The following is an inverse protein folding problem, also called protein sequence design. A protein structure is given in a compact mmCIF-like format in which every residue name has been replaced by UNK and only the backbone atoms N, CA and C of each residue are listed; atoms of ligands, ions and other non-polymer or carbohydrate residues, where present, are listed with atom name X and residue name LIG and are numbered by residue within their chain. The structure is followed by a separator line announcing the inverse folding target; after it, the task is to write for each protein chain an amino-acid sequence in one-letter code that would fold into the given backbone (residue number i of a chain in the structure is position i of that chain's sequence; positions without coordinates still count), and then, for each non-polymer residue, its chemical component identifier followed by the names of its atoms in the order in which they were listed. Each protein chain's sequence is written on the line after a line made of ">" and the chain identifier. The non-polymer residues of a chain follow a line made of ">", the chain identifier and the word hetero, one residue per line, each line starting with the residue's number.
data_IF_876937634996
#
_entry.id   IF_876937634996
#
_cell.length_a   1.000
_cell.length_b   1.000
_cell.length_c   1.000
_cell.angle_alpha   90.00
_cell.angle_beta   90.00
_cell.angle_gamma   90.00
#
_symmetry.space_group_name_H-M   'P 1'
#
loop_
_entity.id
_entity.type
_entity.pdbx_description
1 polymer ?
#
# COMPACT_ATOMS: atom_id res chain seq x y z
N UNK A 1 20.39 -14.89 11.60
CA UNK A 1 19.23 -13.73 10.87
C UNK A 1 20.29 -13.08 9.66
N UNK A 2 19.43 -12.99 8.38
CA UNK A 2 19.48 -12.12 7.78
C UNK A 2 18.82 -10.92 8.67
N UNK A 3 19.72 -9.68 7.66
CA UNK A 3 18.89 -8.95 7.49
C UNK A 3 18.28 -7.89 6.48
N UNK A 4 16.86 -7.22 6.51
CA UNK A 4 16.34 -6.84 5.81
C UNK A 4 16.78 -5.71 5.48
N UNK A 5 16.63 -5.26 4.11
CA UNK A 5 16.70 -3.82 3.61
C UNK A 5 15.32 -3.13 4.20
N UNK A 6 15.71 -1.39 4.84
CA UNK A 6 14.59 -0.66 4.96
C UNK A 6 14.43 0.03 3.67
N UNK A 7 13.59 1.06 4.06
CA UNK A 7 13.02 2.08 3.49
C UNK A 7 14.08 3.20 3.17
N UNK A 8 14.96 3.05 4.15
CA UNK A 8 16.42 4.06 3.88
C UNK A 8 17.47 3.79 3.20
N UNK A 9 17.35 2.08 3.11
CA UNK A 9 18.18 1.82 1.96
C UNK A 9 18.17 2.23 0.95
N UNK A 10 16.78 1.64 1.17
CA UNK A 10 16.06 1.89 -0.94
C UNK A 10 16.25 3.58 -1.38
N UNK A 11 15.43 4.41 -0.72
CA UNK A 11 16.10 5.58 -0.63
C UNK A 11 17.27 6.00 -1.22
N UNK A 12 18.41 5.51 -0.30
CA UNK A 12 19.61 5.06 -0.78
C UNK A 12 20.08 5.16 -1.93
N UNK A 13 19.60 3.92 -1.74
CA UNK A 13 20.36 2.99 -3.41
C UNK A 13 19.71 3.74 -4.72
N UNK A 14 18.60 4.62 -4.65
CA UNK A 14 17.89 4.72 -5.80
C UNK A 14 17.36 5.86 -5.96
N UNK A 15 18.16 6.86 -4.90
CA UNK A 15 18.16 8.40 -5.06
C UNK A 15 17.69 9.08 -6.25
N UNK A 16 18.44 8.90 -7.08
CA UNK A 16 18.17 9.58 -8.49
C UNK A 16 17.55 8.78 -9.71
N UNK A 17 16.69 7.71 -8.98
CA UNK A 17 15.92 6.61 -9.96
C UNK A 17 14.44 7.44 -9.96
N UNK A 18 13.93 7.31 -11.29
CA UNK A 18 12.23 6.89 -11.33
C UNK A 18 11.49 5.45 -10.96
N UNK A 19 12.55 4.96 -10.83
CA UNK A 19 11.52 3.52 -10.63
C UNK A 19 9.82 3.80 -9.41
N UNK A 20 9.46 2.68 -10.11
CA UNK A 20 8.13 2.48 -9.92
C UNK A 20 8.12 1.04 -8.47
N UNK A 21 7.97 2.02 -7.23
CA UNK A 21 7.73 1.31 -5.65
C UNK A 21 7.05 0.88 -5.99
N UNK A 22 6.61 -0.64 -6.00
CA UNK A 22 5.38 -1.67 -5.43
C UNK A 22 5.43 -1.81 -4.51
N UNK A 23 4.13 -1.39 -3.45
CA UNK A 23 4.21 -1.29 -1.82
C UNK A 23 2.67 -2.37 -2.04
N UNK A 24 3.12 -3.34 -1.33
CA UNK A 24 2.21 -4.74 -0.72
C UNK A 24 1.37 -3.83 0.95
N UNK A 25 0.42 -3.23 0.67
CA UNK A 25 -0.19 -2.76 1.74
C UNK A 25 -1.41 -3.69 2.29
N UNK A 26 -1.90 -3.87 3.34
CA UNK A 26 -3.32 -4.03 3.95
C UNK A 26 -4.10 -2.53 3.96
N UNK A 27 -4.90 -2.82 3.06
CA UNK A 27 -6.36 -1.90 2.47
C UNK A 27 -7.84 -2.70 2.99
N UNK A 28 -7.35 -3.86 3.75
CA UNK A 28 -8.84 -4.67 3.75
C UNK A 28 -9.44 -4.03 5.09
N UNK A 29 -10.30 -2.76 4.79
CA UNK A 29 -10.84 -2.00 5.66
C UNK A 29 -11.91 -2.13 6.05
N UNK A 30 -13.11 -2.20 7.29
CA UNK A 30 -14.42 -2.33 7.25
C UNK A 30 -15.12 -1.30 6.28
N UNK A 31 -16.26 -1.66 5.73
CA UNK A 31 -17.09 -0.55 4.82
C UNK A 31 -18.08 -0.64 5.29
N UNK A 32 -19.27 0.27 5.47
CA UNK A 32 -20.85 0.34 5.46
C UNK A 32 -21.25 0.03 4.34
N UNK A 33 -22.83 0.05 4.42
CA UNK A 33 -23.88 -0.19 3.59
C UNK A 33 -23.58 0.44 1.96
N UNK A 34 -23.36 1.71 2.34
CA UNK A 34 -22.60 2.45 1.42
C UNK A 34 -21.63 2.55 1.07
N UNK A 35 -20.74 1.87 1.22
CA UNK A 35 -19.15 1.84 1.24
C UNK A 35 -18.27 2.42 1.02
N UNK A 36 -18.59 3.15 2.55
CA UNK A 36 -17.86 4.44 3.28
C UNK A 36 -17.12 3.19 4.13
N UNK A 37 -15.61 3.89 4.30
CA UNK A 37 -14.60 3.05 5.52
C UNK A 37 -15.25 3.83 6.93
N UNK A 38 -15.56 2.59 7.93
CA UNK A 38 -15.97 2.87 9.08
C UNK A 38 -14.75 3.15 9.91
N UNK A 39 -13.60 2.23 9.74
CA UNK A 39 -12.49 2.51 10.37
C UNK A 39 -10.75 2.81 9.64
N UNK A 40 -10.29 3.61 9.63
CA UNK A 40 -9.37 4.70 8.85
C UNK A 40 -7.95 3.96 9.43
N UNK A 41 -8.15 3.14 10.28
CA UNK A 41 -6.90 3.15 10.99
C UNK A 41 -5.37 2.74 9.85
N UNK A 42 -5.69 1.50 9.31
CA UNK A 42 -4.89 1.16 8.48
C UNK A 42 -4.41 1.84 7.23
N UNK A 43 -5.16 2.79 6.96
CA UNK A 43 -4.88 3.92 5.72
C UNK A 43 -3.81 4.85 6.50
N UNK A 44 -4.40 5.04 7.86
CA UNK A 44 -3.44 5.84 8.53
C UNK A 44 -2.06 5.82 8.46
N UNK A 45 -2.08 4.38 9.15
CA UNK A 45 -0.55 3.45 9.20
C UNK A 45 0.27 3.24 7.80
N UNK A 46 -0.39 3.11 7.20
CA UNK A 46 -0.04 3.00 5.66
C UNK A 46 0.63 4.77 4.98
N UNK A 47 -0.05 5.36 5.46
CA UNK A 47 0.48 7.27 5.38
C UNK A 47 2.30 7.43 5.68
N UNK A 48 2.95 7.20 6.75
CA UNK A 48 3.81 7.73 6.85
C UNK A 48 5.24 7.10 5.57
N UNK A 49 4.77 5.77 5.46
CA UNK A 49 5.43 4.58 4.05
C UNK A 49 5.59 5.55 2.76
N UNK A 50 3.67 5.59 2.19
CA UNK A 50 3.70 6.09 1.46
C UNK A 50 3.86 7.57 0.94
N UNK A 51 4.09 8.68 2.00
CA UNK A 51 4.91 9.66 2.49
C UNK A 51 6.52 10.13 2.01
N UNK A 52 6.85 8.88 2.91
CA UNK A 52 8.60 9.11 2.81
C UNK A 52 9.18 8.76 1.46
N UNK A 53 8.40 7.82 0.34
CA UNK A 53 8.52 7.49 -0.95
C UNK A 53 8.22 8.04 -1.63
N UNK A 54 7.20 9.15 -1.84
CA UNK A 54 6.43 10.38 -2.65
C UNK A 54 7.47 11.78 -2.01
N UNK A 55 8.12 11.87 -1.19
CA UNK A 55 9.00 12.61 -0.56
C UNK A 55 10.05 12.71 -1.70
N UNK A 56 10.67 11.36 -1.54
CA UNK A 56 12.33 10.92 -1.97
C UNK A 56 11.99 10.60 -3.62
N UNK A 57 10.54 11.08 -4.23
CA UNK A 57 10.60 11.34 -6.00
C UNK A 57 10.04 10.26 -6.49
N UNK A 58 9.70 8.95 -5.67
CA UNK A 58 9.65 7.63 -6.61
C UNK A 58 8.30 7.40 -6.77
N UNK A 59 8.03 7.07 -8.18
CA UNK A 59 6.76 6.48 -8.57
C UNK A 59 5.97 5.22 -7.75
N UNK A 60 5.19 5.24 -6.61
CA UNK A 60 4.43 4.30 -6.28
C UNK A 60 3.38 3.87 -6.38
N UNK A 61 3.20 2.16 -6.59
CA UNK A 61 2.41 1.38 -7.11
C UNK A 61 1.92 0.72 -5.81
N UNK A 62 0.37 0.89 -5.31
CA UNK A 62 0.03 0.10 -4.26
C UNK A 62 -1.07 -1.32 -4.66
N UNK A 63 -0.69 -2.52 -3.79
CA UNK A 63 -1.20 -3.42 -4.08
C UNK A 63 -1.97 -4.01 -2.66
N UNK A 64 -3.15 -4.34 -2.61
CA UNK A 64 -3.48 -4.84 -1.51
C UNK A 64 -4.60 -5.98 -1.68
N UNK A 65 -5.20 -6.73 -0.93
CA UNK A 65 -6.32 -7.53 -1.22
C UNK A 65 -7.63 -6.90 -0.47
N UNK A 66 -8.58 -7.28 -0.89
CA UNK A 66 -9.78 -6.98 -0.09
C UNK A 66 -10.80 -8.13 0.30
N UNK A 67 -10.87 -8.28 1.43
CA UNK A 67 -11.84 -9.81 1.84
C UNK A 67 -11.08 -11.13 0.85
N UNK A 68 -11.75 -12.14 0.94
CA UNK A 68 -11.44 -13.53 0.81
C UNK A 68 -12.38 -13.47 -1.04
N UNK A 69 -11.75 -13.35 -1.92
CA UNK A 69 -12.55 -13.63 -3.03
C UNK A 69 -12.79 -14.99 -3.73
N UNK A 70 -11.82 -15.68 -3.39
CA UNK A 70 -11.41 -17.19 -3.63
C UNK A 70 -10.91 -17.43 -5.15
N UNK A 71 -10.15 -16.66 -5.16
CA UNK A 71 -9.90 -16.70 -6.62
C UNK A 71 -10.62 -16.12 -8.00
N UNK A 72 -11.66 -15.62 -7.56
CA UNK A 72 -12.60 -15.28 -8.68
C UNK A 72 -12.88 -13.95 -8.86
N UNK A 73 -13.22 -13.13 -9.88
CA UNK A 73 -13.33 -11.70 -9.79
C UNK A 73 -14.56 -11.39 -8.54
N UNK A 74 -14.90 -10.46 -7.85
CA UNK A 74 -16.11 -10.22 -6.94
C UNK A 74 -16.03 -8.72 -7.24
N UNK A 75 -17.02 -8.25 -7.63
CA UNK A 75 -17.20 -6.55 -7.36
C UNK A 75 -17.28 -6.12 -6.55
N UNK A 76 -18.01 -7.11 -5.07
CA UNK A 76 -18.09 -6.47 -4.15
C UNK A 76 -16.35 -6.21 -3.10
N UNK A 77 -15.67 -6.68 -3.70
CA UNK A 77 -14.63 -7.06 -3.18
C UNK A 77 -13.59 -6.47 -4.09
N UNK A 78 -14.02 -5.31 -4.70
CA UNK A 78 -13.11 -4.41 -5.08
C UNK A 78 -12.42 -3.46 -4.05
N UNK A 79 -11.19 -2.87 -4.86
CA UNK A 79 -10.63 -1.93 -3.87
C UNK A 79 -10.55 -0.60 -4.92
N UNK A 80 -12.12 -0.12 -5.49
CA UNK A 80 -12.18 0.72 -6.30
C UNK A 80 -12.97 2.02 -5.63
#
# INVERSE_FOLDING_TARGET
>A
MSRFRTLDDLCEDYRDSEALVLVRADLNVPLDENGNVRDATRLSRLLPTLNKLTKAKFRVGVLSHFSRPEGKRNPEMSLR
#
